data_IF_838881018208
#
_entry.id   IF_838881018208
#
_cell.length_a   1.000
_cell.length_b   1.000
_cell.length_c   1.000
_cell.angle_alpha   90.00
_cell.angle_beta   90.00
_cell.angle_gamma   90.00
#
_symmetry.space_group_name_H-M   'P 1'
#
loop_
_entity.id
_entity.type
_entity.pdbx_description
1 polymer ?
#
# COMPACT_ATOMS: atom_id res chain seq x y z
N UNK A 1 16.63 29.52 0.64
CA UNK A 1 16.55 28.20 0.08
C UNK A 1 16.47 26.97 1.03
N UNK A 2 17.04 26.91 2.13
CA UNK A 2 17.43 25.89 3.35
C UNK A 2 15.57 25.19 3.88
N UNK A 3 14.67 26.13 3.98
CA UNK A 3 13.17 25.83 4.70
C UNK A 3 12.95 24.50 3.32
N UNK A 4 12.80 24.65 2.02
CA UNK A 4 12.23 24.16 0.96
C UNK A 4 13.28 22.48 0.79
N UNK A 5 14.32 22.15 1.35
CA UNK A 5 14.88 21.00 1.48
C UNK A 5 14.82 20.08 2.79
N UNK A 6 14.35 20.79 3.78
CA UNK A 6 13.05 20.14 4.85
C UNK A 6 12.08 19.68 4.68
N UNK A 7 11.59 20.49 3.77
CA UNK A 7 10.08 19.73 3.25
C UNK A 7 10.06 18.75 2.14
N UNK A 8 11.23 18.76 1.66
CA UNK A 8 11.01 17.85 0.70
C UNK A 8 11.87 16.30 1.63
N UNK A 9 12.38 16.49 2.12
CA UNK A 9 13.31 15.01 3.40
C UNK A 9 12.41 14.82 4.36
N UNK A 10 11.38 15.68 5.16
CA UNK A 10 9.72 15.06 5.32
C UNK A 10 8.81 14.64 4.41
N UNK A 11 8.67 14.65 3.28
CA UNK A 11 7.91 14.15 2.31
C UNK A 11 8.16 12.91 1.66
N UNK A 12 9.46 12.65 1.41
CA UNK A 12 10.06 11.51 1.14
C UNK A 12 9.97 10.52 2.41
N UNK A 13 9.92 11.27 3.87
CA UNK A 13 10.15 10.53 5.27
C UNK A 13 8.78 9.75 4.89
N UNK A 14 7.37 10.39 5.32
CA UNK A 14 6.03 9.98 5.19
C UNK A 14 5.99 9.02 4.00
N UNK A 15 6.27 9.54 2.55
CA UNK A 15 6.35 8.22 1.73
C UNK A 15 6.80 6.64 1.73
N UNK A 16 8.18 7.15 2.09
CA UNK A 16 8.79 5.42 3.08
C UNK A 16 8.03 5.23 3.73
N UNK A 17 7.44 5.72 4.91
CA UNK A 17 6.38 5.65 6.46
C UNK A 17 5.04 4.81 5.58
N UNK A 18 4.33 5.61 4.58
CA UNK A 18 3.09 5.03 4.48
C UNK A 18 3.19 3.55 3.04
N UNK A 19 4.43 3.45 2.70
CA UNK A 19 4.77 2.51 1.52
C UNK A 19 4.49 1.16 2.26
N UNK A 20 4.90 0.36 3.27
CA UNK A 20 4.40 -0.68 3.94
C UNK A 20 3.09 -0.80 4.34
N UNK A 21 2.31 0.10 4.82
CA UNK A 21 0.82 0.49 5.18
C UNK A 21 0.13 0.50 4.14
N UNK A 22 0.39 0.68 2.72
CA UNK A 22 -0.19 0.58 1.60
C UNK A 22 -0.18 -0.75 0.97
N UNK A 23 1.54 -1.03 1.12
CA UNK A 23 0.89 -2.68 0.66
C UNK A 23 0.55 -3.49 1.11
N UNK A 24 0.14 -3.54 2.81
CA UNK A 24 -0.67 -4.19 3.80
C UNK A 24 -2.17 -4.12 3.27
N UNK A 25 -2.66 -2.99 2.97
CA UNK A 25 -3.88 -2.58 1.91
C UNK A 25 -4.14 -3.07 1.12
N UNK A 26 -3.08 -3.46 0.51
CA UNK A 26 -3.41 -3.78 -1.61
C UNK A 26 -3.72 -5.13 -1.07
N UNK A 27 -2.98 -5.92 -0.38
CA UNK A 27 -2.86 -7.05 0.28
C UNK A 27 -4.12 -7.54 0.51
N UNK A 28 -4.75 -7.35 1.95
CA UNK A 28 -5.72 -6.93 2.57
C UNK A 28 -7.09 -7.31 1.70
N UNK A 29 -6.91 -6.42 0.47
CA UNK A 29 -8.32 -6.61 -0.13
C UNK A 29 -8.02 -7.32 -1.42
N UNK A 30 -6.89 -8.23 -1.73
CA UNK A 30 -6.57 -8.71 -2.91
C UNK A 30 -6.94 -10.15 -2.80
N UNK A 31 -7.25 -11.12 -3.96
CA UNK A 31 -7.48 -12.58 -3.68
C UNK A 31 -5.95 -13.12 -3.56
N UNK A 32 -5.68 -13.98 -2.83
CA UNK A 32 -5.08 -15.39 -2.85
C UNK A 32 -4.15 -15.40 -3.88
N UNK A 33 -4.97 -15.23 -4.94
CA UNK A 33 -4.74 -16.17 -6.28
C UNK A 33 -4.15 -15.10 -7.20
N UNK A 34 -4.67 -13.73 -6.87
CA UNK A 34 -4.11 -12.26 -7.77
C UNK A 34 -2.72 -12.18 -6.70
N UNK A 35 -2.83 -12.80 -5.81
CA UNK A 35 -1.14 -11.90 -5.37
C UNK A 35 -0.02 -12.97 -5.98
N UNK A 36 -0.36 -14.27 -5.89
CA UNK A 36 0.59 -15.25 -6.12
C UNK A 36 0.69 -15.42 -7.72
N UNK A 37 -0.10 -14.92 -8.88
CA UNK A 37 -0.30 -14.68 -10.06
C UNK A 37 0.81 -13.47 -10.97
N UNK A 38 0.85 -12.79 -10.39
CA UNK A 38 1.18 -11.35 -10.74
C UNK A 38 1.45 -10.02 -9.74
N UNK A 39 2.71 -9.61 -10.04
CA UNK A 39 3.23 -8.23 -9.50
C UNK A 39 2.65 -7.11 -9.96
N UNK A 40 1.03 -6.52 -8.90
CA UNK A 40 0.56 -5.40 -9.13
C UNK A 40 0.86 -4.33 -7.97
N UNK A 41 1.35 -3.18 -8.41
CA UNK A 41 1.31 -1.70 -7.45
C UNK A 41 0.00 -1.73 -6.91
N UNK A 42 -1.07 -1.88 -7.28
CA UNK A 42 -2.16 -1.57 -6.86
C UNK A 42 -3.36 -3.27 -7.36
N UNK A 43 -4.41 -3.29 -6.56
CA UNK A 43 -5.28 -4.26 -6.72
C UNK A 43 -5.91 -4.16 -8.09
N UNK A 44 -5.66 -5.09 -8.97
CA UNK A 44 -6.80 -5.27 -10.23
C UNK A 44 -8.17 -5.41 -9.88
N UNK A 45 -8.70 -6.16 -8.93
CA UNK A 45 -9.91 -6.84 -8.51
C UNK A 45 -10.05 -6.70 -7.03
N UNK A 46 -10.43 -5.53 -6.75
CA UNK A 46 -10.99 -5.64 -5.33
C UNK A 46 -11.62 -6.21 -4.36
N UNK A 47 -11.34 -6.88 -3.40
CA UNK A 47 -12.13 -7.72 -2.97
C UNK A 47 -12.25 -7.32 -1.35
N UNK A 48 -13.16 -7.83 -1.12
CA UNK A 48 -13.84 -7.88 0.58
C UNK A 48 -13.67 -9.46 1.40
N UNK A 49 -13.37 -10.45 0.26
CA UNK A 49 -13.64 -11.14 1.25
C UNK A 49 -12.76 -11.70 2.12
N UNK A 50 -11.52 -11.24 2.64
CA UNK A 50 -10.53 -11.46 3.67
C UNK A 50 -11.32 -10.81 5.02
N UNK A 51 -12.14 -9.64 4.54
CA UNK A 51 -12.72 -9.18 5.72
C UNK A 51 -14.39 -9.72 6.48
N UNK A 52 -15.18 -10.19 4.91
CA UNK A 52 -15.57 -11.20 5.42
C UNK A 52 -15.69 -12.21 5.99
N UNK A 53 -14.31 -12.79 5.78
CA UNK A 53 -13.90 -13.98 6.70
C UNK A 53 -13.04 -13.77 8.15
N UNK A 54 -13.06 -12.40 8.30
CA UNK A 54 -12.65 -11.84 9.80
C UNK A 54 -13.34 -11.65 11.00
N UNK A 55 -14.69 -11.52 10.31
CA UNK A 55 -16.13 -11.07 10.74
C UNK A 55 -16.97 -11.94 10.71
#
# INVERSE_FOLDING_TARGET
MKGKKKIIGLIIYLILLMMPIYWMLSMSLRSNADILASFALYPKDITFMNYMKIF
#
